data_IF_836081404180
#
_entry.id   IF_836081404180
#
_cell.length_a   1.000
_cell.length_b   1.000
_cell.length_c   1.000
_cell.angle_alpha   90.00
_cell.angle_beta   90.00
_cell.angle_gamma   90.00
#
_symmetry.space_group_name_H-M   'P 1'
#
loop_
_entity.id
_entity.type
_entity.pdbx_description
1 polymer ?
#
# COMPACT_ATOMS: atom_id res chain seq x y z
N UNK A 1 26.87 -10.19 -3.90
CA UNK A 1 27.74 -10.82 -4.55
C UNK A 1 29.02 -9.88 -5.43
N UNK A 2 30.21 -10.78 -4.54
CA UNK A 2 31.30 -9.58 -5.52
C UNK A 2 31.75 -10.32 -6.87
N UNK A 3 32.61 -9.14 -7.42
CA UNK A 3 32.88 -9.96 -8.58
C UNK A 3 34.01 -11.20 -8.70
N UNK A 4 34.64 -11.52 -7.63
CA UNK A 4 35.54 -12.30 -7.71
C UNK A 4 34.59 -13.89 -7.37
N UNK A 5 33.38 -13.66 -6.76
CA UNK A 5 32.43 -14.81 -6.30
C UNK A 5 32.03 -15.06 -8.08
N UNK A 6 31.39 -13.63 -8.66
CA UNK A 6 30.61 -13.58 -10.15
C UNK A 6 31.87 -14.51 -11.40
N UNK A 7 32.93 -14.06 -10.65
CA UNK A 7 34.17 -14.59 -12.19
C UNK A 7 34.59 -16.06 -11.66
N UNK A 8 34.41 -16.53 -10.39
CA UNK A 8 34.66 -17.67 -9.97
C UNK A 8 33.79 -18.52 -10.66
N UNK A 9 32.37 -17.86 -10.94
CA UNK A 9 31.28 -18.98 -10.87
C UNK A 9 31.11 -19.18 -13.10
N UNK A 10 31.90 -17.96 -13.39
CA UNK A 10 31.77 -18.04 -14.90
C UNK A 10 33.08 -18.91 -15.05
N UNK A 11 34.25 -19.19 -14.59
CA UNK A 11 35.46 -19.92 -14.01
C UNK A 11 34.85 -21.65 -14.24
N UNK A 12 34.03 -21.76 -13.36
CA UNK A 12 33.32 -23.24 -12.82
C UNK A 12 31.90 -22.93 -14.62
N UNK A 13 31.56 -22.61 -14.69
CA UNK A 13 31.09 -22.95 -15.98
C UNK A 13 31.44 -23.41 -17.00
N UNK A 14 32.42 -22.04 -17.30
CA UNK A 14 32.80 -22.56 -19.12
C UNK A 14 34.14 -23.32 -18.92
N UNK A 15 35.52 -23.39 -17.99
CA UNK A 15 36.68 -24.14 -17.92
C UNK A 15 36.48 -25.89 -17.14
N UNK A 16 35.71 -25.42 -15.96
CA UNK A 16 35.26 -26.88 -15.35
C UNK A 16 34.43 -27.67 -15.77
N UNK A 17 33.42 -27.04 -16.82
CA UNK A 17 32.31 -27.40 -17.63
C UNK A 17 31.39 -27.92 -16.46
N UNK A 18 31.11 -27.38 -15.79
CA UNK A 18 29.66 -27.55 -14.31
C UNK A 18 28.41 -26.69 -15.33
N UNK A 19 27.25 -27.86 -15.88
CA UNK A 19 25.85 -27.69 -15.80
C UNK A 19 25.27 -27.36 -14.92
N UNK A 20 25.52 -27.69 -13.78
CA UNK A 20 24.49 -27.64 -12.45
C UNK A 20 24.68 -26.39 -11.93
N UNK A 21 23.76 -24.89 -12.21
CA UNK A 21 23.85 -24.21 -11.37
C UNK A 21 23.49 -24.36 -9.78
N UNK A 22 23.42 -25.06 -9.33
CA UNK A 22 23.11 -25.03 -7.88
C UNK A 22 24.68 -25.53 -7.09
N UNK A 23 25.44 -26.32 -8.36
CA UNK A 23 26.74 -26.72 -7.49
C UNK A 23 27.53 -25.55 -7.43
N UNK A 24 27.52 -25.06 -8.77
CA UNK A 24 28.16 -23.57 -8.90
C UNK A 24 27.87 -22.59 -7.98
N UNK A 25 26.84 -22.14 -7.62
CA UNK A 25 26.52 -21.66 -6.33
C UNK A 25 27.04 -21.98 -5.21
N UNK A 26 26.78 -23.50 -4.58
CA UNK A 26 27.55 -23.66 -3.53
C UNK A 26 29.25 -23.30 -3.71
N UNK A 27 29.79 -23.54 -5.21
CA UNK A 27 31.37 -23.56 -4.86
C UNK A 27 31.95 -22.29 -5.26
N UNK A 28 31.15 -21.44 -5.99
CA UNK A 28 31.13 -20.05 -5.90
C UNK A 28 30.78 -19.46 -4.48
N UNK A 29 30.21 -19.88 -3.61
CA UNK A 29 29.51 -19.11 -2.33
C UNK A 29 28.96 -17.84 -2.74
N UNK A 30 27.99 -18.22 -3.43
CA UNK A 30 26.68 -17.41 -4.19
C UNK A 30 25.29 -17.68 -3.03
N UNK A 31 24.58 -17.50 -2.62
CA UNK A 31 23.37 -17.92 -2.25
C UNK A 31 22.36 -17.69 -2.95
N UNK A 32 22.12 -17.41 -4.53
CA UNK A 32 21.12 -17.62 -5.14
C UNK A 32 21.40 -18.47 -6.59
N UNK A 33 20.65 -19.52 -6.69
CA UNK A 33 21.01 -20.02 -8.30
C UNK A 33 20.22 -19.23 -9.31
N UNK A 34 19.74 -18.13 -9.44
CA UNK A 34 19.43 -17.57 -10.41
C UNK A 34 20.59 -16.27 -10.23
N UNK A 35 21.05 -16.04 -9.65
CA UNK A 35 22.44 -14.97 -9.66
C UNK A 35 23.67 -15.64 -10.61
N UNK A 36 23.69 -16.85 -10.37
CA UNK A 36 24.75 -17.44 -11.13
C UNK A 36 24.49 -17.62 -12.66
N UNK A 37 22.93 -17.60 -13.21
CA UNK A 37 22.32 -17.87 -14.02
C UNK A 37 22.42 -16.85 -14.62
N UNK A 38 21.91 -15.31 -14.11
CA UNK A 38 22.12 -14.22 -14.86
C UNK A 38 23.58 -13.64 -15.14
N UNK A 39 24.61 -14.28 -14.60
CA UNK A 39 26.06 -13.98 -14.60
C UNK A 39 26.55 -14.09 -15.64
N UNK A 40 26.30 -16.03 -16.09
CA UNK A 40 26.26 -16.73 -16.53
C UNK A 40 25.62 -16.44 -18.32
N UNK A 41 24.99 -15.97 -18.20
CA UNK A 41 23.94 -15.46 -19.19
C UNK A 41 24.48 -13.95 -19.70
N UNK A 42 25.34 -13.37 -19.08
CA UNK A 42 25.72 -11.96 -19.53
C UNK A 42 24.86 -10.64 -18.65
N UNK A 43 23.60 -11.48 -18.03
CA UNK A 43 23.05 -10.24 -17.92
C UNK A 43 23.23 -9.46 -16.84
N UNK A 44 24.21 -9.91 -15.76
CA UNK A 44 24.88 -9.18 -15.22
C UNK A 44 26.17 -9.17 -14.83
N UNK A 45 27.38 -8.30 -13.87
CA UNK A 45 28.54 -8.14 -14.40
C UNK A 45 29.06 -8.54 -15.43
N UNK A 46 28.69 -7.37 -16.63
CA UNK A 46 29.22 -7.57 -18.29
C UNK A 46 30.24 -7.43 -18.55
N UNK A 47 31.14 -6.57 -17.71
CA UNK A 47 32.12 -5.69 -17.74
C UNK A 47 33.33 -7.06 -17.08
N UNK A 48 32.67 -8.27 -16.00
CA UNK A 48 33.28 -9.22 -15.66
C UNK A 48 33.22 -10.19 -16.79
N UNK A 49 32.15 -10.25 -17.45
CA UNK A 49 31.76 -11.56 -18.15
C UNK A 49 33.23 -11.28 -20.03
N UNK A 50 33.39 -9.48 -19.77
CA UNK A 50 33.83 -9.48 -21.31
C UNK A 50 35.47 -9.29 -20.50
N UNK A 51 35.60 -9.23 -19.32
CA UNK A 51 37.61 -9.51 -18.76
C UNK A 51 37.14 -10.90 -18.66
N UNK A 52 36.61 -11.35 -18.53
CA UNK A 52 36.75 -13.43 -18.13
C UNK A 52 37.25 -13.78 -19.62
N UNK A 53 36.34 -13.16 -20.74
CA UNK A 53 36.36 -13.95 -22.06
C UNK A 53 38.32 -13.70 -22.66
N UNK A 54 38.72 -12.09 -21.87
CA UNK A 54 39.81 -11.51 -22.37
C UNK A 54 41.09 -12.85 -21.69
N UNK A 55 40.62 -13.11 -20.46
CA UNK A 55 41.40 -14.03 -19.68
C UNK A 55 41.39 -15.56 -20.13
N UNK A 56 40.71 -16.28 -20.81
CA UNK A 56 40.53 -17.31 -21.23
C UNK A 56 40.78 -17.43 -22.46
N UNK A 57 40.89 -16.14 -23.55
CA UNK A 57 42.21 -16.41 -24.50
C UNK A 57 43.37 -16.28 -24.10
N UNK A 58 43.83 -15.69 -23.07
CA UNK A 58 45.13 -15.69 -22.57
C UNK A 58 45.65 -16.64 -21.91
N UNK A 59 44.45 -17.66 -21.57
CA UNK A 59 45.01 -19.08 -20.47
C UNK A 59 45.35 -18.38 -19.56
N UNK A 60 44.88 -17.26 -18.61
CA UNK A 60 45.13 -16.66 -17.51
C UNK A 60 43.84 -16.40 -16.38
N UNK A 61 43.42 -17.04 -15.96
CA UNK A 61 42.87 -17.13 -14.63
C UNK A 61 43.18 -16.89 -13.27
N UNK A 62 44.07 -16.15 -12.96
CA UNK A 62 44.59 -15.27 -11.87
C UNK A 62 44.11 -14.25 -11.71
N UNK A 63 43.01 -13.34 -12.02
CA UNK A 63 42.46 -12.53 -12.34
C UNK A 63 41.90 -12.26 -10.70
N UNK A 64 42.53 -11.26 -9.80
CA UNK A 64 41.53 -10.95 -8.75
C UNK A 64 41.01 -9.81 -8.73
N UNK A 65 39.55 -9.33 -8.13
CA UNK A 65 38.81 -8.55 -7.84
C UNK A 65 39.64 -7.46 -6.60
N UNK A 66 39.62 -6.36 -5.87
CA UNK A 66 39.62 -5.55 -4.57
C UNK A 66 38.08 -6.14 -4.23
N UNK A 67 38.50 -6.62 -2.81
CA UNK A 67 37.22 -7.31 -2.35
C UNK A 67 36.34 -5.72 -1.79
N UNK A 68 35.52 -5.42 -1.96
CA UNK A 68 34.54 -4.34 -1.70
C UNK A 68 34.85 -4.07 -0.24
N UNK A 69 35.07 -2.31 0.25
CA UNK A 69 34.90 -2.27 1.44
C UNK A 69 33.91 -1.11 1.16
N UNK A 70 32.46 -2.27 2.14
CA UNK A 70 31.84 -1.18 2.62
C UNK A 70 31.77 0.07 3.08
N UNK A 71 30.78 1.21 2.35
CA UNK A 71 30.61 2.08 2.83
C UNK A 71 29.50 2.15 3.37
N UNK A 72 29.63 3.14 4.67
CA UNK A 72 28.38 3.61 5.45
C UNK A 72 28.02 4.65 4.91
N UNK A 73 26.58 4.98 4.16
CA UNK A 73 26.42 6.41 3.52
C UNK A 73 25.95 7.21 4.57
N UNK A 74 26.32 8.46 4.91
CA UNK A 74 25.17 9.31 5.04
C UNK A 74 24.29 9.52 5.30
N UNK A 75 22.94 9.95 6.44
CA UNK A 75 21.95 10.15 5.69
C UNK A 75 21.68 10.57 4.43
N UNK A 76 21.80 12.00 4.29
CA UNK A 76 21.92 12.79 2.97
C UNK A 76 22.63 11.94 1.62
N UNK A 77 23.90 10.93 2.03
CA UNK A 77 23.99 9.74 0.56
C UNK A 77 22.91 8.87 0.32
N UNK A 78 22.23 8.47 1.80
CA UNK A 78 21.38 7.36 1.60
C UNK A 78 20.34 8.14 1.11
N UNK A 79 19.48 9.14 1.33
CA UNK A 79 18.58 9.39 0.73
C UNK A 79 18.72 10.10 -0.93
N UNK A 80 19.77 10.50 -1.43
CA UNK A 80 20.62 10.72 -2.48
C UNK A 80 20.08 9.26 -3.54
N UNK A 81 20.87 8.52 -2.81
CA UNK A 81 21.04 7.32 -3.57
C UNK A 81 19.31 6.37 -3.89
N UNK A 82 18.75 6.41 -3.05
CA UNK A 82 17.46 5.87 -2.61
C UNK A 82 16.80 6.34 -3.51
N UNK A 83 16.59 8.07 -3.59
CA UNK A 83 15.72 8.48 -4.83
C UNK A 83 16.50 8.12 -5.84
N UNK A 84 17.63 8.35 -6.82
CA UNK A 84 18.21 7.99 -7.86
C UNK A 84 17.69 6.41 -8.14
N UNK A 85 17.29 5.48 -6.73
CA UNK A 85 16.82 4.07 -7.12
C UNK A 85 15.40 3.89 -7.55
N UNK A 86 14.74 4.64 -6.42
CA UNK A 86 13.63 5.01 -7.23
C UNK A 86 12.99 5.68 -8.21
N UNK A 87 13.71 6.18 -9.05
CA UNK A 87 13.75 7.08 -10.30
C UNK A 87 14.00 5.33 -11.23
N UNK A 88 15.07 5.01 -11.14
CA UNK A 88 15.31 3.78 -11.84
C UNK A 88 13.89 2.74 -11.93
N UNK A 89 13.00 2.44 -11.20
CA UNK A 89 12.35 1.66 -10.91
C UNK A 89 10.80 2.04 -11.20
N UNK A 90 11.01 3.68 -11.11
CA UNK A 90 9.81 4.00 -12.21
C UNK A 90 9.63 4.12 -13.41
N UNK A 91 11.11 4.29 -14.01
CA UNK A 91 11.13 4.36 -15.62
C UNK A 91 11.20 2.92 -16.46
N UNK A 92 10.81 1.91 -15.52
CA UNK A 92 10.26 0.98 -16.01
C UNK A 92 11.62 -0.29 -16.99
N UNK A 93 12.51 0.58 -16.58
CA UNK A 93 13.91 -0.33 -17.17
C UNK A 93 14.78 -1.18 -16.10
N UNK A 94 14.11 -1.12 -15.05
CA UNK A 94 15.20 -2.30 -13.94
C UNK A 94 13.99 -2.41 -12.69
N UNK A 95 14.00 -3.84 -12.51
CA UNK A 95 13.53 -4.35 -11.38
C UNK A 95 13.91 -4.01 -10.08
N UNK A 96 13.55 -4.78 -9.00
CA UNK A 96 13.48 -4.59 -7.58
C UNK A 96 14.97 -5.55 -7.03
N UNK A 97 15.60 -6.53 -8.48
CA UNK A 97 16.10 -7.47 -8.03
C UNK A 97 17.18 -6.94 -8.76
N UNK A 98 17.56 -6.25 -10.13
CA UNK A 98 18.37 -5.50 -10.63
C UNK A 98 19.24 -4.17 -9.45
N UNK A 99 18.19 -3.50 -8.69
CA UNK A 99 18.09 -2.58 -7.81
C UNK A 99 19.36 -2.93 -6.67
N UNK A 100 18.73 -4.78 -6.01
CA UNK A 100 19.61 -5.29 -4.86
C UNK A 100 20.86 -5.52 -6.13
N UNK A 101 21.38 -5.53 -7.18
CA UNK A 101 22.59 -5.84 -7.39
C UNK A 101 23.05 -4.47 -7.53
N UNK A 102 22.65 -3.22 -7.93
CA UNK A 102 23.08 -1.93 -8.14
C UNK A 102 23.65 -1.52 -6.28
N UNK A 103 22.91 -2.29 -5.87
CA UNK A 103 23.14 -1.61 -4.12
C UNK A 103 24.47 -2.45 -3.30
N UNK A 104 24.87 -3.47 -4.29
CA UNK A 104 26.09 -4.32 -4.05
C UNK A 104 27.16 -3.45 -4.81
N UNK A 105 27.16 -3.02 -5.87
CA UNK A 105 27.85 -2.64 -6.64
C UNK A 105 28.28 -0.92 -6.31
N UNK A 106 27.52 -0.54 -5.60
CA UNK A 106 27.71 0.55 -5.25
C UNK A 106 28.60 0.55 -3.34
N UNK A 107 28.79 -0.71 -3.46
CA UNK A 107 30.10 -1.16 -2.29
C UNK A 107 29.15 -0.93 -0.68
N UNK A 108 27.49 -0.69 -0.95
CA UNK A 108 26.50 0.09 0.49
C UNK A 108 26.82 -0.85 1.76
N UNK A 109 26.83 -0.58 2.81
CA UNK A 109 27.05 -1.69 4.08
C UNK A 109 25.75 -2.39 4.13
N UNK A 110 25.86 -3.70 4.21
CA UNK A 110 24.69 -4.72 4.07
C UNK A 110 23.45 -4.42 4.84
N UNK A 111 23.83 -3.68 5.91
CA UNK A 111 22.40 -3.53 6.72
C UNK A 111 21.75 -2.36 5.68
N UNK A 112 22.60 -1.45 5.28
CA UNK A 112 21.71 0.22 4.98
C UNK A 112 21.19 -0.39 3.29
N UNK A 113 21.91 -1.59 2.74
CA UNK A 113 21.57 -1.92 1.37
C UNK A 113 20.20 -2.50 1.73
N UNK A 114 19.91 -3.32 2.61
CA UNK A 114 18.69 -4.47 3.12
C UNK A 114 17.74 -3.24 3.47
N UNK A 115 18.09 -2.51 4.37
CA UNK A 115 16.68 -1.06 4.99
C UNK A 115 16.34 -0.95 3.50
N UNK A 116 17.41 -0.24 2.67
CA UNK A 116 17.17 0.70 1.09
C UNK A 116 16.20 -0.39 0.55
N UNK A 117 16.41 -1.68 0.22
CA UNK A 117 15.97 -2.69 -0.44
C UNK A 117 14.56 -2.85 -0.04
N UNK A 118 14.32 -2.61 1.54
CA UNK A 118 13.16 -3.15 2.13
C UNK A 118 12.14 -1.56 1.40
N UNK A 119 12.41 -0.65 1.92
CA UNK A 119 11.86 0.72 1.51
C UNK A 119 11.27 1.23 0.48
N UNK A 120 12.69 0.45 -0.78
CA UNK A 120 12.19 0.99 -2.12
C UNK A 120 11.36 -0.27 -2.75
N UNK A 121 11.28 -1.44 -2.27
CA UNK A 121 10.31 -2.96 -2.38
C UNK A 121 8.84 -1.98 -1.92
N UNK A 122 8.51 -1.50 -0.69
CA UNK A 122 7.13 -1.43 -0.31
C UNK A 122 6.44 0.19 -0.96
N UNK A 123 7.38 1.33 -1.38
CA UNK A 123 7.68 2.28 -2.11
C UNK A 123 6.79 1.60 -3.48
N UNK A 124 7.29 1.05 -4.34
CA UNK A 124 7.30 0.24 -5.56
C UNK A 124 5.82 -0.16 -5.94
N UNK A 125 5.89 -1.47 -4.57
CA UNK A 125 4.43 -2.25 -4.51
C UNK A 125 3.56 -0.90 -4.18
N UNK A 126 3.68 0.07 -2.96
CA UNK A 126 2.40 0.88 -3.11
C UNK A 126 1.99 1.91 -4.17
N UNK A 127 3.25 1.76 -4.89
CA UNK A 127 2.79 2.89 -6.73
C UNK A 127 2.41 1.70 -7.55
N UNK A 128 2.31 0.30 -7.31
CA UNK A 128 1.91 -0.97 -8.35
C UNK A 128 0.14 -0.54 -8.05
N UNK A 129 0.00 -0.77 -7.00
CA UNK A 129 -1.22 -0.61 -6.08
C UNK A 129 -2.06 0.14 -6.60
N UNK A 130 -1.91 1.62 -5.86
CA UNK A 130 -2.04 2.67 -6.93
C UNK A 130 -2.60 2.88 -8.14
N UNK A 131 -1.79 2.28 -9.27
CA UNK A 131 -1.79 2.21 -10.50
C UNK A 131 -2.86 1.01 -11.22
N UNK A 132 -3.14 0.17 -10.13
CA UNK A 132 -3.93 -1.01 -10.28
C UNK A 132 -5.49 0.07 -9.98
N UNK A 133 -5.36 0.53 -8.64
CA UNK A 133 -6.78 1.23 -8.17
C UNK A 133 -7.26 2.23 -9.27
N UNK A 134 -5.94 3.21 -9.59
CA UNK A 134 -6.86 3.84 -11.02
C UNK A 134 -7.67 3.23 -11.92
N UNK A 135 -7.03 2.36 -12.68
CA UNK A 135 -7.51 1.41 -13.42
C UNK A 135 -8.73 0.61 -13.39
N UNK A 136 -8.90 0.24 -12.10
CA UNK A 136 -10.21 -0.35 -11.58
C UNK A 136 -11.24 0.41 -11.49
N UNK A 137 -10.91 1.27 -11.06
CA UNK A 137 -12.03 2.61 -10.77
C UNK A 137 -12.66 3.26 -11.92
N UNK A 138 -11.33 3.23 -13.38
CA UNK A 138 -11.91 3.15 -14.84
C UNK A 138 -12.74 2.51 -15.47
N UNK A 139 -12.84 1.06 -14.86
CA UNK A 139 -13.20 0.28 -15.39
C UNK A 139 -15.17 0.52 -14.73
N UNK A 140 -15.06 1.12 -13.00
CA UNK A 140 -15.87 0.77 -12.57
C UNK A 140 -16.48 2.23 -13.12
N UNK A 141 -16.12 3.28 -13.09
CA UNK A 141 -16.87 4.52 -13.49
C UNK A 141 -17.44 4.03 -14.72
N UNK A 142 -17.19 3.39 -16.00
CA UNK A 142 -17.94 2.76 -17.16
C UNK A 142 -18.67 2.16 -16.83
N UNK A 143 -18.93 1.01 -15.65
CA UNK A 143 -19.83 -0.12 -15.47
C UNK A 143 -21.18 0.87 -14.72
N UNK A 144 -20.48 2.26 -14.19
CA UNK A 144 -21.72 2.83 -13.68
C UNK A 144 -22.29 4.00 -14.68
N UNK A 145 -22.11 4.04 -15.88
CA UNK A 145 -22.58 4.49 -16.80
C UNK A 145 -24.17 4.62 -17.15
N UNK A 146 -25.00 5.75 -17.23
CA UNK A 146 -26.21 4.90 -18.17
C UNK A 146 -26.25 4.24 -19.13
N UNK A 147 -27.65 3.57 -19.28
CA UNK A 147 -28.07 2.41 -19.38
C UNK A 147 -28.52 3.26 -20.93
N UNK A 148 -28.23 2.86 -22.89
CA UNK A 148 -28.93 3.67 -23.52
C UNK A 148 -29.71 2.28 -24.59
N UNK A 149 -30.77 3.29 -25.18
CA UNK A 149 -31.63 2.63 -26.44
C UNK A 149 -30.62 2.37 -27.09
N UNK A 150 -30.69 0.86 -28.40
CA UNK A 150 -30.18 0.67 -28.63
C UNK A 150 -31.24 -0.05 -30.25
N UNK A 151 -30.76 -0.25 -31.35
CA UNK A 151 -31.47 -1.31 -32.14
C UNK A 151 -30.50 -2.41 -32.20
N UNK A 152 -31.49 -3.36 -32.61
CA UNK A 152 -31.10 -4.71 -32.95
C UNK A 152 -30.95 -5.05 -34.31
N UNK A 153 -30.47 -6.10 -34.58
CA UNK A 153 -30.23 -6.45 -35.95
C UNK A 153 -31.38 -6.47 -36.99
N UNK A 154 -32.53 -6.90 -36.31
CA UNK A 154 -34.01 -7.16 -36.49
C UNK A 154 -34.82 -6.09 -37.09
N UNK A 155 -34.09 -4.94 -36.11
CA UNK A 155 -35.16 -3.41 -36.06
C UNK A 155 -35.73 -3.83 -34.75
N UNK A 156 -35.72 -4.05 -33.59
CA UNK A 156 -36.30 -4.18 -32.71
C UNK A 156 -35.14 -3.16 -31.79
N UNK A 157 -35.94 -2.06 -30.63
CA UNK A 157 -35.50 -1.14 -30.14
C UNK A 157 -35.06 -2.03 -28.63
N UNK A 158 -34.09 -2.22 -28.14
CA UNK A 158 -33.28 -2.83 -26.97
C UNK A 158 -33.03 -2.10 -26.01
N UNK A 159 -32.67 -2.26 -24.73
CA UNK A 159 -31.87 -1.50 -23.52
C UNK A 159 -30.48 -1.75 -23.98
N UNK A 160 -28.95 -1.49 -24.23
CA UNK A 160 -27.83 -1.28 -23.85
C UNK A 160 -27.15 -1.11 -22.82
N UNK A 161 -26.44 -1.80 -22.45
CA UNK A 161 -25.29 -1.35 -20.81
C UNK A 161 -23.86 -1.14 -21.73
N UNK A 162 -23.35 -0.12 -20.82
CA UNK A 162 -21.74 0.48 -21.02
C UNK A 162 -20.80 -0.64 -20.76
N UNK A 163 -19.74 -1.15 -21.61
CA UNK A 163 -18.58 -1.92 -20.81
C UNK A 163 -18.11 -1.50 -21.71
N UNK A 164 -16.74 -1.68 -20.82
CA UNK A 164 -15.05 -1.15 -20.96
C UNK A 164 -14.44 -1.82 -22.16
N UNK A 165 -13.85 -0.53 -22.60
CA UNK A 165 -13.17 -1.58 -23.85
C UNK A 165 -11.75 -1.22 -23.24
N UNK A 166 -10.77 -2.56 -23.33
CA UNK A 166 -9.32 -2.41 -22.37
C UNK A 166 -8.25 -2.31 -23.48
N UNK A 167 -6.90 -1.72 -23.36
CA UNK A 167 -5.89 -2.06 -23.58
C UNK A 167 -5.43 -3.24 -23.31
N UNK A 168 -3.75 -4.13 -23.94
CA UNK A 168 -3.31 -5.16 -23.00
C UNK A 168 -2.81 -4.59 -22.09
N UNK A 169 -3.09 -3.72 -21.02
CA UNK A 169 -2.28 -3.39 -19.98
C UNK A 169 -3.35 -2.78 -18.96
N UNK A 170 -4.73 -3.46 -19.39
CA UNK A 170 -5.91 -2.85 -18.56
C UNK A 170 -6.46 -1.35 -18.53
N UNK A 171 -6.41 -0.36 -19.09
CA UNK A 171 -5.99 1.02 -19.25
C UNK A 171 -7.75 0.46 -20.16
N UNK A 172 -8.42 1.47 -19.93
CA UNK A 172 -9.90 1.92 -20.68
C UNK A 172 -9.41 2.97 -21.55
N UNK A 173 -9.80 2.53 -23.02
CA UNK A 173 -9.89 2.88 -24.34
C UNK A 173 -10.86 3.51 -24.69
N UNK A 174 -11.99 2.93 -24.22
CA UNK A 174 -13.68 3.34 -24.70
C UNK A 174 -14.83 2.90 -23.83
N UNK A 175 -15.39 2.54 -24.37
CA UNK A 175 -16.73 2.33 -23.83
C UNK A 175 -17.74 1.74 -25.30
N UNK A 176 -18.38 0.50 -25.37
CA UNK A 176 -18.98 -0.02 -26.40
C UNK A 176 -20.40 -0.72 -25.31
N UNK A 177 -21.15 -0.39 -26.10
CA UNK A 177 -22.78 -0.58 -25.26
C UNK A 177 -23.47 -2.27 -25.96
N UNK A 178 -23.85 -3.00 -25.20
CA UNK A 178 -23.40 -4.05 -25.48
C UNK A 178 -25.29 -4.62 -25.04
N UNK A 179 -26.22 -5.24 -25.66
CA UNK A 179 -27.53 -5.44 -25.20
C UNK A 179 -27.20 -6.95 -23.80
N UNK A 180 -26.53 -6.94 -23.32
CA UNK A 180 -26.51 -7.69 -22.01
C UNK A 180 -25.20 -7.12 -20.79
N UNK A 181 -26.01 -7.23 -19.80
CA UNK A 181 -25.22 -6.73 -18.64
C UNK A 181 -24.28 -6.98 -18.04
N UNK A 182 -24.12 -8.31 -18.16
CA UNK A 182 -22.68 -9.02 -18.00
C UNK A 182 -21.05 -8.77 -18.20
N UNK A 183 -20.31 -8.13 -17.81
CA UNK A 183 -19.22 -7.72 -18.10
C UNK A 183 -17.67 -8.41 -17.02
N UNK A 184 -16.87 -9.17 -17.64
CA UNK A 184 -16.32 -10.12 -17.02
C UNK A 184 -14.72 -9.37 -17.07
N UNK A 185 -14.64 -8.97 -15.97
CA UNK A 185 -13.40 -8.49 -15.23
C UNK A 185 -12.18 -9.36 -15.37
N UNK A 186 -11.07 -8.23 -15.64
CA UNK A 186 -9.73 -9.51 -15.87
C UNK A 186 -9.57 -9.54 -14.35
N UNK A 187 -8.85 -10.40 -14.61
CA UNK A 187 -8.60 -11.12 -12.54
C UNK A 187 -7.75 -10.44 -12.18
N UNK A 188 -6.58 -10.46 -12.51
CA UNK A 188 -5.74 -9.29 -11.64
C UNK A 188 -6.57 -7.64 -10.94
N UNK A 189 -7.76 -7.14 -11.95
CA UNK A 189 -8.25 -6.27 -11.88
C UNK A 189 -9.47 -6.30 -10.45
N UNK A 190 -10.17 -7.92 -10.92
CA UNK A 190 -10.95 -8.50 -9.96
C UNK A 190 -10.19 -8.70 -8.45
N UNK A 191 -8.97 -9.30 -8.50
CA UNK A 191 -8.56 -9.60 -7.28
C UNK A 191 -8.23 -8.48 -6.49
N UNK A 192 -7.84 -7.11 -7.06
CA UNK A 192 -7.78 -5.77 -6.90
C UNK A 192 -9.03 -5.70 -6.49
N UNK A 193 -10.40 -5.94 -6.60
CA UNK A 193 -11.68 -5.60 -6.17
C UNK A 193 -12.09 -6.21 -4.84
N UNK A 194 -11.65 -7.43 -4.39
CA UNK A 194 -12.17 -8.02 -3.71
C UNK A 194 -10.78 -7.38 -2.39
N UNK A 195 -10.06 -7.09 -2.70
CA UNK A 195 -8.95 -6.56 -1.17
C UNK A 195 -9.55 -5.03 -1.41
N UNK A 196 -10.09 -4.25 -1.97
CA UNK A 196 -11.02 -3.21 -1.50
C UNK A 196 -11.71 -3.17 -0.84
N UNK A 197 -13.11 -4.04 -1.22
CA UNK A 197 -14.08 -4.52 -0.86
C UNK A 197 -13.70 -4.55 0.50
N UNK A 198 -13.08 -5.89 0.90
CA UNK A 198 -12.72 -6.19 2.51
C UNK A 198 -12.14 -5.11 3.48
N UNK A 199 -11.35 -3.87 2.84
CA UNK A 199 -10.66 -2.92 3.31
C UNK A 199 -11.99 -2.06 3.85
N UNK A 200 -13.39 -2.09 2.83
CA UNK A 200 -14.73 -1.09 3.23
C UNK A 200 -14.81 -1.80 3.95
N UNK A 201 -15.39 -2.78 4.16
CA UNK A 201 -16.11 -3.75 4.99
C UNK A 201 -15.72 -3.67 6.44
N UNK A 202 -13.72 -3.69 6.43
CA UNK A 202 -13.20 -3.42 8.04
C UNK A 202 -13.75 -1.93 8.52
N UNK A 203 -13.42 -0.92 7.26
CA UNK A 203 -13.77 0.33 7.52
C UNK A 203 -15.18 0.25 8.53
N UNK A 204 -16.20 0.10 7.57
CA UNK A 204 -17.56 0.23 8.10
C UNK A 204 -17.98 -0.35 9.34
N UNK A 205 -17.36 -1.66 9.83
CA UNK A 205 -17.32 -2.33 11.02
C UNK A 205 -17.23 -1.51 11.95
N UNK A 206 -15.70 -0.78 11.88
CA UNK A 206 -15.28 0.33 12.69
C UNK A 206 -15.98 1.02 12.84
N UNK A 207 -16.46 1.92 12.39
CA UNK A 207 -17.28 2.74 12.49
C UNK A 207 -18.91 2.81 13.08
N UNK A 208 -18.95 1.73 12.43
CA UNK A 208 -20.49 0.71 13.49
C UNK A 208 -20.21 0.83 14.71
N UNK A 209 -19.41 0.14 15.11
CA UNK A 209 -18.61 0.33 16.71
C UNK A 209 -18.34 1.27 17.61
N UNK A 210 -17.64 2.41 16.89
CA UNK A 210 -17.89 3.70 17.48
C UNK A 210 -19.00 4.16 17.52
N UNK A 211 -20.00 4.61 16.82
CA UNK A 211 -21.28 5.28 17.03
C UNK A 211 -22.09 4.43 18.04
N UNK A 212 -21.91 3.26 17.98
CA UNK A 212 -22.57 2.26 19.13
C UNK A 212 -22.64 2.89 20.93
N UNK A 213 -21.27 3.07 20.84
CA UNK A 213 -20.24 3.55 21.97
C UNK A 213 -20.65 4.94 22.19
N UNK A 214 -21.27 5.58 21.86
CA UNK A 214 -21.34 7.05 22.09
C UNK A 214 -23.14 7.04 22.59
N UNK A 215 -24.05 6.04 22.46
CA UNK A 215 -25.24 6.32 22.92
C UNK A 215 -25.58 5.61 24.27
N UNK A 216 -24.20 5.36 24.96
CA UNK A 216 -24.82 5.34 26.54
C UNK A 216 -24.87 6.49 27.02
N UNK A 217 -26.49 6.98 27.90
CA UNK A 217 -26.63 8.07 28.08
C UNK A 217 -25.68 7.91 29.50
N UNK A 218 -24.61 8.94 29.70
CA UNK A 218 -24.17 8.67 30.98
C UNK A 218 -24.91 8.90 31.99
N UNK A 219 -25.91 8.05 32.74
CA UNK A 219 -26.55 7.71 33.77
C UNK A 219 -25.65 8.86 35.28
N UNK A 220 -26.20 9.79 35.23
CA UNK A 220 -25.87 10.59 36.29
C UNK A 220 -26.60 10.00 37.75
N UNK A 221 -25.64 10.53 38.63
CA UNK A 221 -25.96 10.23 40.13
C UNK A 221 -27.64 10.59 40.34
N UNK A 222 -28.33 10.13 40.51
CA UNK A 222 -29.96 10.00 40.63
C UNK A 222 -29.90 11.61 41.37
N UNK A 223 -31.14 12.35 41.04
CA UNK A 223 -31.45 13.40 41.59
C UNK A 223 -31.77 13.23 42.80
N UNK A 224 -31.34 13.82 44.07
CA UNK A 224 -31.42 13.57 45.54
C UNK A 224 -33.09 14.34 45.54
N UNK A 225 -33.54 15.30 44.65
CA UNK A 225 -34.74 15.89 44.67
C UNK A 225 -36.27 15.34 43.54
N UNK A 226 -37.04 14.67 44.33
CA UNK A 226 -37.78 14.52 42.87
C UNK A 226 -38.69 15.58 42.17
N UNK A 227 -38.62 14.82 40.37
CA UNK A 227 -39.18 15.63 39.75
C UNK A 227 -40.30 16.85 39.90
N UNK A 228 -41.28 16.18 40.79
CA UNK A 228 -42.64 17.03 41.19
C UNK A 228 -41.73 18.59 41.94
N UNK A 229 -41.72 18.22 43.29
CA UNK A 229 -40.70 18.96 44.03
C UNK A 229 -39.71 19.91 43.18
N UNK A 230 -38.51 20.19 42.23
CA UNK A 230 -38.68 20.76 41.20
C UNK A 230 -39.39 21.60 40.50
N UNK A 231 -40.52 21.14 40.20
CA UNK A 231 -41.36 21.68 39.13
C UNK A 231 -42.15 22.67 40.35
N UNK A 232 -42.59 22.49 41.51
CA UNK A 232 -43.12 23.27 42.01
C UNK A 232 -42.17 24.42 42.67
N UNK A 233 -40.73 24.41 42.89
CA UNK A 233 -40.05 25.45 42.63
C UNK A 233 -40.29 26.41 41.74
N UNK A 234 -40.10 26.16 40.64
CA UNK A 234 -40.13 26.39 39.04
C UNK A 234 -41.16 27.52 39.09
N UNK A 235 -42.44 26.89 39.60
CA UNK A 235 -43.81 27.82 39.44
C UNK A 235 -43.84 28.65 40.80
N UNK A 236 -43.32 28.69 41.54
CA UNK A 236 -43.18 29.56 42.91
C UNK A 236 -41.97 30.62 42.35
N UNK A 237 -41.42 30.46 41.48
CA UNK A 237 -40.45 31.18 40.68
C UNK A 237 -40.94 31.92 39.31
N UNK A 238 -41.70 31.45 39.11
CA UNK A 238 -42.62 32.06 37.97
C UNK A 238 -43.89 32.78 38.41
N UNK A 239 -44.20 32.28 39.87
CA UNK A 239 -45.37 33.44 40.37
C UNK A 239 -44.34 34.86 41.20
N UNK A 240 -43.00 34.86 41.39
CA UNK A 240 -42.33 36.25 41.47
C UNK A 240 -41.73 36.21 42.59
N UNK A 241 -41.83 34.74 43.60
CA UNK A 241 -41.25 34.84 44.61
C UNK A 241 -39.53 34.46 44.50
N UNK A 242 -39.03 34.93 44.94
CA UNK A 242 -37.49 34.57 45.04
C UNK A 242 -36.97 33.35 45.47
N UNK A 243 -35.52 32.69 45.23
CA UNK A 243 -34.99 31.70 45.49
C UNK A 243 -34.76 31.57 46.69
N UNK A 244 -34.59 32.69 47.56
CA UNK A 244 -34.27 33.01 48.98
C UNK A 244 -35.33 32.59 49.91
N UNK A 245 -36.45 33.21 49.32
CA UNK A 245 -37.63 32.56 49.39
C UNK A 245 -38.12 30.72 49.91
N UNK A 246 -37.92 30.70 48.51
CA UNK A 246 -38.22 29.14 48.10
C UNK A 246 -37.09 28.62 48.75
N UNK A 247 -36.07 28.86 49.07
CA UNK A 247 -34.80 28.02 49.99
C UNK A 247 -35.26 27.98 51.45
N UNK A 248 -35.80 29.10 52.20
CA UNK A 248 -36.58 29.07 53.38
C UNK A 248 -37.71 28.21 53.80
N UNK A 249 -38.84 27.99 52.81
CA UNK A 249 -39.56 27.36 53.15
C UNK A 249 -39.52 26.00 53.05
N UNK A 250 -38.74 25.88 51.75
CA UNK A 250 -38.39 23.94 51.90
C UNK A 250 -37.48 23.74 52.83
N UNK A 251 -36.43 24.55 53.08
CA UNK A 251 -35.23 24.23 54.18
C UNK A 251 -34.42 23.54 53.22
N UNK A 252 -34.37 23.72 52.09
CA UNK A 252 -33.29 23.14 50.67
C UNK A 252 -32.33 25.26 50.32
N UNK A 253 -30.74 24.26 50.45
CA UNK A 253 -29.71 25.50 50.49
C UNK A 253 -30.32 26.06 49.15
N UNK A 254 -29.88 27.47 48.89
CA UNK A 254 -30.14 28.74 48.32
C UNK A 254 -29.40 27.64 46.62
N UNK A 255 -28.36 27.80 46.57
CA UNK A 255 -27.68 26.82 45.87
C UNK A 255 -28.23 26.04 44.66
N UNK A 256 -29.18 25.15 45.37
CA UNK A 256 -29.44 23.95 44.94
C UNK A 256 -31.14 24.29 44.05
N UNK A 257 -31.68 24.84 45.35
CA UNK A 257 -33.04 26.19 44.45
C UNK A 257 -32.40 27.10 42.75
N UNK A 258 -31.71 27.66 43.12
CA UNK A 258 -31.18 28.07 42.54
C UNK A 258 -30.79 27.49 41.08
N UNK A 259 -29.71 26.12 41.30
CA UNK A 259 -29.79 25.81 40.24
C UNK A 259 -30.76 24.86 39.57
N UNK A 260 -31.94 24.37 40.45
CA UNK A 260 -32.89 23.67 39.67
C UNK A 260 -33.93 24.43 39.12
N UNK A 261 -34.16 25.76 39.54
CA UNK A 261 -35.22 26.69 38.92
C UNK A 261 -34.79 27.71 38.03
N UNK A 262 -33.16 27.99 37.63
CA UNK A 262 -32.78 28.95 36.77
C UNK A 262 -31.58 27.79 35.39
N UNK A 263 -31.74 26.69 35.56
CA UNK A 263 -31.73 25.78 34.35
C UNK A 263 -32.34 25.90 33.30
N UNK A 264 -33.53 26.74 33.15
CA UNK A 264 -34.64 27.36 32.17
C UNK A 264 -34.38 28.54 31.53
N UNK A 265 -33.16 28.34 30.60
CA UNK A 265 -32.85 29.71 29.61
C UNK A 265 -31.88 28.54 28.66
#
# INVERSE_FOLDING_TARGET
MDFNKAYKALYLYHEEGYSNYKKIASEADIESTELVKKVIEGRLFKSIQDEFKQDTARGDFGRTYPIPEPKNLSETEYDELKDRYLSRLMSSKNTIEDIRIYLILDDVEPKQATKMLGELTAIYNSMYEDMLDNKLFAVLDVLNKPTKWGMDAEGIIITVYPHPVLSNDYKVKGIEYKSYKSYEMPELLLDRYIVLQDEIDVIEAKYQKSTSKKKEEKRGRKSKYSAELIQQWKDLRQSGMSCRAVSEQYNVPYNIVSYHTNKAV
#
